data_IF_696718308299
#
_entry.id   IF_696718308299
#
_cell.length_a   1.000
_cell.length_b   1.000
_cell.length_c   1.000
_cell.angle_alpha   90.00
_cell.angle_beta   90.00
_cell.angle_gamma   90.00
#
_symmetry.space_group_name_H-M   'P 1'
#
loop_
_entity.id
_entity.type
_entity.pdbx_description
1 polymer ?
#
# COMPACT_ATOMS: atom_id res chain seq x y z
N UNK A 1 4.90 19.94 3.23
CA UNK A 1 5.02 19.10 4.41
C UNK A 1 4.99 17.25 3.00
N UNK A 2 6.38 16.49 3.05
CA UNK A 2 6.34 15.21 2.93
C UNK A 2 6.11 14.14 3.87
N UNK A 3 5.25 13.56 3.60
CA UNK A 3 4.98 12.25 4.73
C UNK A 3 6.19 10.74 4.76
N UNK A 4 6.36 10.28 5.47
CA UNK A 4 7.28 9.02 5.46
C UNK A 4 6.58 8.33 3.94
N UNK A 5 7.58 7.75 3.17
CA UNK A 5 7.19 6.89 2.87
C UNK A 5 7.86 5.73 2.89
N UNK A 6 7.06 4.63 2.72
CA UNK A 6 7.95 2.85 3.00
C UNK A 6 8.56 2.80 2.08
N UNK A 7 9.75 2.54 2.50
CA UNK A 7 11.12 2.02 1.99
C UNK A 7 11.39 1.04 1.01
N UNK A 8 11.74 0.32 0.15
CA UNK A 8 12.43 -0.26 -1.11
C UNK A 8 13.54 -0.12 -1.36
N UNK A 9 14.07 -1.59 -1.82
CA UNK A 9 15.14 -1.54 -3.25
C UNK A 9 14.72 -1.98 -4.27
N UNK A 10 15.32 -0.86 -5.30
CA UNK A 10 14.75 -1.29 -6.87
C UNK A 10 16.02 -2.73 -7.23
N UNK A 11 15.49 -3.86 -7.24
CA UNK A 11 16.18 -4.60 -7.74
C UNK A 11 16.67 -4.50 -9.28
N UNK A 12 15.33 -4.48 -9.82
CA UNK A 12 15.37 -4.50 -11.99
C UNK A 12 14.74 -3.24 -12.33
N UNK A 13 14.82 -2.24 -13.21
CA UNK A 13 14.17 -1.52 -13.90
C UNK A 13 13.74 -1.78 -15.24
N UNK A 14 12.79 -1.55 -15.86
CA UNK A 14 12.90 -1.48 -17.29
C UNK A 14 11.21 -0.83 -17.34
N UNK A 15 11.60 0.39 -18.35
CA UNK A 15 10.54 1.78 -18.47
C UNK A 15 9.90 1.67 -17.39
N UNK A 16 8.78 1.74 -17.34
CA UNK A 16 7.42 1.93 -15.81
C UNK A 16 7.73 0.66 -14.98
N UNK A 17 8.47 -0.35 -15.64
CA UNK A 17 8.07 -1.75 -14.49
C UNK A 17 9.30 -1.30 -13.48
N UNK A 18 9.12 -1.87 -12.63
CA UNK A 18 10.54 -2.14 -11.45
C UNK A 18 10.36 -3.49 -10.72
N UNK A 19 11.60 -3.88 -10.06
CA UNK A 19 11.34 -5.41 -9.01
C UNK A 19 11.68 -4.80 -8.11
N UNK A 20 11.01 -4.93 -6.99
CA UNK A 20 10.92 -4.17 -5.40
C UNK A 20 11.56 -5.30 -4.76
N UNK A 21 12.20 -4.87 -3.51
CA UNK A 21 11.94 -5.53 -2.24
C UNK A 21 11.79 -4.75 -1.33
N UNK A 22 10.70 -4.95 -0.49
CA UNK A 22 10.43 -3.72 0.46
C UNK A 22 10.93 -4.51 2.00
N UNK A 23 11.56 -4.05 2.97
CA UNK A 23 11.72 -4.60 4.11
C UNK A 23 10.90 -4.67 4.78
N UNK A 24 10.31 -5.35 5.70
CA UNK A 24 9.64 -5.86 6.63
C UNK A 24 8.80 -4.75 7.25
N UNK A 25 7.52 -4.31 7.60
CA UNK A 25 6.67 -3.32 7.85
C UNK A 25 5.64 -3.43 8.97
N UNK A 26 5.03 -2.50 9.44
CA UNK A 26 3.82 -2.99 9.54
C UNK A 26 2.44 -2.08 9.16
N UNK A 27 1.42 -2.82 8.69
CA UNK A 27 0.07 -2.17 8.38
C UNK A 27 -1.06 -2.20 9.21
N UNK A 28 -1.72 -1.38 9.16
CA UNK A 28 -3.49 -1.13 9.92
C UNK A 28 -4.20 -1.29 8.80
N UNK A 29 -5.16 -2.38 8.47
CA UNK A 29 -5.83 -2.76 7.76
C UNK A 29 -7.05 -2.52 8.09
N UNK A 30 -7.60 -2.04 7.07
CA UNK A 30 -9.55 -2.01 7.44
C UNK A 30 -9.81 -2.55 6.45
N UNK A 31 -10.88 -4.16 6.60
CA UNK A 31 -11.77 -4.79 5.46
C UNK A 31 -12.28 -4.03 4.20
N UNK A 32 -12.68 -2.63 4.81
CA UNK A 32 -13.56 -2.14 3.40
C UNK A 32 -12.65 -0.87 2.92
N UNK A 33 -12.52 -0.90 1.33
CA UNK A 33 -11.80 -0.22 0.70
C UNK A 33 -12.49 1.70 0.73
N UNK A 34 -13.62 2.04 1.04
CA UNK A 34 -14.66 2.65 0.69
C UNK A 34 -14.00 3.83 1.83
N UNK A 35 -14.83 5.10 1.58
CA UNK A 35 -14.60 5.83 2.39
C UNK A 35 -14.49 5.86 4.17
N UNK A 36 -15.92 4.68 4.45
CA UNK A 36 -15.92 4.07 6.20
C UNK A 36 -14.41 3.46 6.05
N UNK A 37 -13.76 3.17 5.08
CA UNK A 37 -12.67 2.16 6.01
C UNK A 37 -11.26 3.56 6.33
N UNK A 38 -11.26 4.28 5.23
CA UNK A 38 -10.41 4.93 5.56
C UNK A 38 -10.67 6.18 6.15
N UNK A 39 -11.72 6.42 7.14
CA UNK A 39 -12.10 7.78 8.19
C UNK A 39 -12.01 6.67 9.28
N UNK A 40 -12.30 4.88 9.67
CA UNK A 40 -11.72 3.72 10.42
C UNK A 40 -10.19 3.81 11.18
N UNK A 41 -9.65 3.86 9.66
CA UNK A 41 -7.79 4.32 10.11
C UNK A 41 -7.67 5.29 10.47
N UNK A 42 -8.20 6.66 9.84
CA UNK A 42 -7.66 7.55 10.33
C UNK A 42 -8.25 8.06 11.75
N UNK A 43 -9.12 7.82 12.15
CA UNK A 43 -9.50 7.43 13.43
C UNK A 43 -8.25 7.27 14.45
N UNK A 44 -7.80 6.39 13.81
CA UNK A 44 -6.25 5.23 14.97
C UNK A 44 -5.22 6.64 14.94
N UNK A 45 -5.35 6.97 13.91
CA UNK A 45 -3.73 7.19 13.90
C UNK A 45 -4.59 9.00 14.28
N UNK A 46 -5.69 9.52 14.70
CA UNK A 46 -5.90 10.53 15.05
C UNK A 46 -6.10 10.68 16.80
N UNK A 47 -5.46 9.42 17.06
CA UNK A 47 -5.92 9.17 18.91
C UNK A 47 -6.65 7.88 19.10
N UNK A 48 -7.21 7.30 18.60
CA UNK A 48 -7.88 6.61 18.35
C UNK A 48 -7.91 5.31 19.21
N UNK A 49 -7.07 5.27 20.02
CA UNK A 49 -5.99 3.69 20.19
C UNK A 49 -5.81 4.13 22.00
N UNK A 50 -5.14 2.52 21.93
CA UNK A 50 -5.32 2.36 23.50
C UNK A 50 -3.87 3.37 24.32
N UNK A 51 -2.80 4.09 23.63
CA UNK A 51 -2.09 4.95 24.26
C UNK A 51 -3.01 6.61 24.06
N UNK A 52 -3.89 6.79 23.17
CA UNK A 52 -4.08 8.21 22.85
C UNK A 52 -3.20 9.09 22.11
N UNK A 53 -2.35 7.81 21.14
CA UNK A 53 -1.21 8.48 20.79
C UNK A 53 -1.89 8.94 19.04
N UNK A 54 -1.54 10.54 18.86
CA UNK A 54 -1.37 10.69 17.16
C UNK A 54 -0.32 9.99 16.17
N UNK A 55 -0.69 10.00 15.35
CA UNK A 55 0.38 9.13 14.73
C UNK A 55 0.57 9.45 13.32
N UNK A 56 1.91 9.92 12.53
CA UNK A 56 2.05 10.28 11.52
C UNK A 56 1.46 9.63 10.47
N UNK A 57 0.85 10.43 9.09
CA UNK A 57 0.04 10.34 7.74
C UNK A 57 1.45 9.59 7.41
N UNK A 58 1.25 8.19 6.71
CA UNK A 58 2.40 7.81 5.92
C UNK A 58 1.82 7.64 4.34
N UNK A 59 2.99 7.19 3.60
CA UNK A 59 2.62 7.16 2.00
C UNK A 59 3.17 5.88 1.59
N UNK A 60 3.14 4.83 0.48
CA UNK A 60 1.31 4.99 0.21
C UNK A 60 0.30 4.55 0.95
N UNK A 61 -0.53 4.62 0.35
CA UNK A 61 -2.08 3.67 1.21
C UNK A 61 -2.47 2.56 0.21
N UNK A 62 -2.37 1.82 1.09
CA UNK A 62 -2.57 0.10 0.11
C UNK A 62 -4.21 0.27 0.47
N UNK A 63 -4.18 -0.28 -1.13
CA UNK A 63 -5.93 -0.81 -1.44
C UNK A 63 -5.50 -2.56 -2.61
N UNK A 64 -6.48 -2.95 -2.21
CA UNK A 64 -7.51 -3.83 -3.34
C UNK A 64 -8.06 -3.49 -4.70
N UNK A 65 -7.04 -3.90 -5.45
CA UNK A 65 -8.00 -3.50 -6.87
C UNK A 65 -8.93 -3.72 -6.77
N UNK A 66 -9.86 -4.86 -5.87
CA UNK A 66 -11.42 -5.39 -6.20
C UNK A 66 -12.15 -4.34 -5.07
N UNK A 67 -13.41 -3.51 -5.42
CA UNK A 67 -14.36 -3.33 -4.54
C UNK A 67 -14.55 -3.17 -3.32
N UNK A 68 -14.52 -4.75 -3.03
CA UNK A 68 -14.61 -5.38 -1.72
C UNK A 68 -13.72 -5.72 -1.00
N UNK A 69 -12.36 -5.05 -1.51
CA UNK A 69 -10.99 -5.19 -0.74
C UNK A 69 -10.98 -4.56 0.22
N UNK A 70 -9.92 -4.35 0.65
CA UNK A 70 -9.04 -3.68 1.79
C UNK A 70 -8.60 -2.06 1.94
N UNK A 71 -8.21 -1.32 2.69
CA UNK A 71 -7.43 -0.13 3.08
C UNK A 71 -6.63 -0.48 4.13
N UNK A 72 -5.73 -0.20 3.83
CA UNK A 72 -4.49 0.17 5.23
C UNK A 72 -3.33 1.00 4.82
N UNK A 73 -2.84 1.45 6.16
CA UNK A 73 -2.12 2.62 5.93
C UNK A 73 -0.61 1.75 6.07
N UNK A 74 0.80 2.15 6.43
CA UNK A 74 1.63 1.64 6.94
C UNK A 74 2.11 2.71 8.18
N UNK A 75 2.61 1.52 9.26
CA UNK A 75 3.40 2.19 10.21
C UNK A 75 4.47 3.03 10.68
N UNK A 76 4.36 4.43 10.58
CA UNK A 76 5.92 4.96 10.79
C UNK A 76 6.95 4.20 11.39
N UNK A 77 8.32 4.08 10.83
CA UNK A 77 9.32 3.35 11.73
C UNK A 77 9.49 3.60 13.03
N UNK A 78 9.66 4.67 13.14
CA UNK A 78 9.56 5.11 14.92
C UNK A 78 8.45 4.85 15.37
N UNK A 79 7.09 4.62 15.27
CA UNK A 79 6.00 4.03 15.50
C UNK A 79 6.51 2.45 16.38
N UNK A 80 7.13 1.82 14.88
CA UNK A 80 6.99 0.53 15.56
C UNK A 80 8.30 0.06 16.26
N UNK A 81 9.27 1.00 16.43
CA UNK A 81 10.15 1.18 17.15
C UNK A 81 9.87 1.09 18.67
N UNK A 82 9.28 2.01 18.95
CA UNK A 82 8.75 2.66 20.70
C UNK A 82 7.79 1.68 20.77
N UNK A 83 7.00 0.75 20.02
CA UNK A 83 5.99 0.03 19.95
C UNK A 83 4.24 0.79 19.85
N UNK A 84 4.21 0.30 18.74
CA UNK A 84 2.72 1.10 18.18
C UNK A 84 1.16 0.57 19.35
N UNK A 85 0.43 1.13 19.65
CA UNK A 85 -1.00 1.48 20.27
C UNK A 85 -1.76 0.39 19.50
N UNK A 86 -2.52 -0.51 20.40
CA UNK A 86 -3.44 -1.15 20.53
C UNK A 86 -4.59 -0.37 19.60
N UNK A 87 -6.00 -0.97 18.45
CA UNK A 87 -6.66 -0.33 18.00
C UNK A 87 -8.09 -0.77 18.79
N UNK A 88 -8.26 0.13 19.06
CA UNK A 88 -9.99 0.14 20.19
C UNK A 88 -10.85 -0.42 18.92
N UNK A 89 -11.16 -0.16 17.85
CA UNK A 89 -12.01 -0.30 16.72
C UNK A 89 -11.71 -1.82 16.56
N UNK A 90 -12.81 -2.49 16.39
CA UNK A 90 -12.28 -3.99 16.02
C UNK A 90 -12.67 -4.13 14.78
N UNK A 91 -12.77 -3.52 14.16
CA UNK A 91 -12.79 -3.57 11.87
C UNK A 91 -10.94 -3.23 11.55
N UNK A 92 -10.09 -2.93 12.14
CA UNK A 92 -8.83 -2.80 12.26
C UNK A 92 -7.66 -4.20 12.61
N UNK A 93 -7.22 -4.17 11.72
CA UNK A 93 -6.25 -5.61 12.04
C UNK A 93 -5.06 -5.06 11.78
N UNK A 94 -3.54 -4.90 12.87
CA UNK A 94 -2.37 -4.36 12.52
C UNK A 94 -1.84 -5.51 12.69
N UNK A 95 -1.07 -5.78 11.27
CA UNK A 95 -0.03 -6.67 10.48
C UNK A 95 1.06 -6.54 10.23
N UNK A 96 1.98 -7.51 10.44
CA UNK A 96 3.24 -7.07 10.61
C UNK A 96 3.28 -8.07 9.16
N UNK A 97 4.64 -7.15 8.27
CA UNK A 97 4.32 -7.72 7.15
C UNK A 97 5.91 -8.41 6.97
N UNK A 98 6.25 -9.38 6.55
CA UNK A 98 7.93 -9.54 6.40
C UNK A 98 7.83 -9.01 4.99
N UNK A 99 9.41 -9.00 5.03
CA UNK A 99 10.25 -9.12 3.61
C UNK A 99 9.88 -9.32 2.82
N UNK A 100 9.41 -8.71 1.57
CA UNK A 100 8.53 -9.32 0.41
C UNK A 100 9.07 -8.51 -0.75
N UNK A 101 8.94 -8.77 -2.14
CA UNK A 101 9.51 -8.71 -3.43
C UNK A 101 8.02 -8.52 -4.08
N UNK A 102 7.77 -7.52 -5.00
CA UNK A 102 6.69 -7.18 -5.60
C UNK A 102 7.75 -6.51 -7.48
N UNK A 103 6.58 -7.08 -7.98
CA UNK A 103 6.22 -6.34 -9.44
C UNK A 103 5.77 -5.20 -9.74
N UNK A 104 6.27 -3.95 -9.99
CA UNK A 104 5.47 -2.99 -9.95
C UNK A 104 5.43 -2.17 -11.07
N UNK A 105 4.40 -1.38 -11.35
CA UNK A 105 4.21 -0.15 -12.62
C UNK A 105 3.60 1.14 -11.75
N UNK A 106 4.64 2.01 -12.50
CA UNK A 106 4.27 2.90 -11.73
C UNK A 106 3.75 4.02 -12.88
N UNK A 107 2.72 4.56 -12.40
CA UNK A 107 1.77 5.80 -13.82
C UNK A 107 1.37 6.58 -12.93
N UNK A 108 0.90 8.17 -13.73
CA UNK A 108 0.18 9.21 -12.99
C UNK A 108 -0.77 9.16 -14.16
N UNK A 109 -2.16 9.63 -13.18
CA UNK A 109 -3.49 9.26 -14.05
C UNK A 109 -4.50 8.32 -13.36
N UNK A 110 -5.60 8.14 -14.34
CA UNK A 110 -6.58 7.79 -13.39
C UNK A 110 -6.68 6.46 -13.17
N UNK A 111 -7.21 5.72 -11.62
CA UNK A 111 -7.48 4.52 -11.74
C UNK A 111 -8.53 3.32 -12.82
N UNK A 112 -8.95 4.18 -13.96
CA UNK A 112 -9.81 3.20 -14.92
C UNK A 112 -8.31 2.47 -15.52
N UNK A 113 -7.10 3.26 -15.62
CA UNK A 113 -6.14 2.48 -16.27
C UNK A 113 -5.47 0.94 -15.79
N UNK A 114 -6.03 0.58 -14.29
CA UNK A 114 -5.48 -0.41 -13.37
C UNK A 114 -5.33 -1.89 -13.85
N UNK A 115 -6.80 -2.14 -14.70
CA UNK A 115 -7.29 -3.10 -15.61
C UNK A 115 -5.71 -3.69 -16.79
N UNK A 116 -5.21 -2.29 -17.34
CA UNK A 116 -4.83 -2.46 -18.40
C UNK A 116 -2.75 -2.80 -18.19
N UNK A 117 -2.75 -1.97 -16.63
CA UNK A 117 -1.70 -1.86 -16.11
C UNK A 117 -1.72 -3.76 -15.20
N UNK A 118 -2.78 -3.97 -14.86
CA UNK A 118 -2.28 -5.27 -14.31
C UNK A 118 -1.81 -6.46 -15.46
N UNK A 119 -2.93 -6.42 -16.44
CA UNK A 119 -2.17 -7.34 -17.38
C UNK A 119 -1.09 -7.05 -18.30
N UNK A 120 -0.40 -5.81 -17.90
CA UNK A 120 1.34 -5.73 -18.52
C UNK A 120 2.22 -6.01 -17.57
N UNK A 121 1.83 -6.42 -15.97
CA UNK A 121 2.62 -7.21 -15.20
C UNK A 121 2.38 -8.36 -15.40
N UNK A 122 1.36 -8.86 -15.39
CA UNK A 122 1.44 -10.56 -15.52
C UNK A 122 2.10 -11.30 -16.85
N UNK A 123 1.74 -9.80 -18.16
CA UNK A 123 2.60 -10.49 -19.10
C UNK A 123 4.09 -11.26 -18.39
N UNK A 124 4.50 -9.50 -18.01
CA UNK A 124 6.15 -9.44 -17.71
C UNK A 124 6.49 -10.12 -16.94
N UNK A 125 5.66 -10.73 -15.55
CA UNK A 125 6.26 -11.92 -14.93
C UNK A 125 6.04 -13.34 -15.79
N UNK A 126 5.03 -13.32 -16.74
CA UNK A 126 4.86 -14.80 -16.91
C UNK A 126 5.92 -14.71 -18.12
N UNK A 127 6.65 -13.45 -18.90
CA UNK A 127 7.84 -13.84 -19.49
C UNK A 127 9.21 -14.11 -19.07
N UNK A 128 9.19 -13.50 -17.28
CA UNK A 128 10.52 -13.71 -16.83
C UNK A 128 10.55 -15.22 -15.76
N UNK A 129 9.46 -15.85 -15.64
CA UNK A 129 9.67 -16.91 -15.38
C UNK A 129 9.04 -17.01 -14.12
N UNK A 130 8.68 -15.63 -13.61
CA UNK A 130 8.29 -15.60 -12.05
C UNK A 130 6.99 -16.05 -11.21
N UNK A 131 6.77 -16.27 -10.01
CA UNK A 131 5.43 -16.89 -9.46
C UNK A 131 4.83 -16.07 -8.83
N UNK A 132 3.74 -15.12 -9.34
CA UNK A 132 2.62 -14.49 -8.60
C UNK A 132 2.31 -15.34 -7.18
N UNK A 133 2.33 -14.04 -6.28
CA UNK A 133 1.32 -14.82 -4.78
C UNK A 133 0.63 -13.79 -4.38
N UNK A 134 -0.43 -13.93 -4.26
CA UNK A 134 -2.04 -13.58 -3.90
C UNK A 134 -2.08 -12.26 -5.01
N UNK A 135 -3.52 -11.27 -4.83
CA UNK A 135 -3.85 -10.20 -5.63
C UNK A 135 -3.41 -9.06 -5.66
N UNK A 136 -3.27 -8.25 -6.79
CA UNK A 136 -2.74 -6.91 -7.11
C UNK A 136 -3.31 -5.96 -6.13
N UNK A 137 -2.16 -5.23 -5.82
CA UNK A 137 -2.55 -4.40 -4.73
C UNK A 137 -1.98 -2.56 -5.64
N UNK A 138 -3.36 -1.82 -5.24
CA UNK A 138 -2.78 -0.66 -5.61
C UNK A 138 -2.36 0.24 -4.58
N UNK A 139 -0.97 1.08 -4.53
CA UNK A 139 -0.56 2.23 -4.10
C UNK A 139 -1.15 3.34 -4.79
N UNK A 140 -1.24 4.13 -3.67
CA UNK A 140 -1.84 5.30 -3.73
C UNK A 140 -1.16 6.44 -2.68
N UNK A 141 -0.76 7.67 -3.42
CA UNK A 141 0.17 8.21 -2.91
C UNK A 141 -0.54 9.71 -2.59
N UNK A 142 -1.26 10.27 -3.57
CA UNK A 142 -2.45 11.13 -3.20
C UNK A 142 -3.79 11.09 -2.99
N UNK A 143 -3.81 12.56 -2.12
CA UNK A 143 -5.47 12.69 -1.71
C UNK A 143 -6.60 13.34 -2.86
N UNK A 144 -7.66 13.22 -2.33
CA UNK A 144 -8.67 13.64 -3.19
C UNK A 144 -8.53 14.46 -4.10
N UNK A 145 -7.68 15.84 -3.17
CA UNK A 145 -7.34 16.73 -3.60
C UNK A 145 -6.61 17.19 -4.81
N UNK A 146 -6.12 16.08 -4.84
CA UNK A 146 -5.12 16.34 -6.52
C UNK A 146 -5.64 15.80 -7.22
N UNK A 147 -6.33 16.52 -8.58
CA UNK A 147 -6.64 16.04 -9.81
C UNK A 147 -6.44 14.50 -10.60
N UNK A 148 -7.29 13.91 -10.73
CA UNK A 148 -6.71 12.42 -10.78
C UNK A 148 -5.57 12.82 -12.28
N UNK A 149 -5.87 13.64 -13.09
CA UNK A 149 -4.94 13.29 -14.03
C UNK A 149 -3.34 12.93 -13.50
N UNK A 150 -3.52 14.05 -12.11
CA UNK A 150 -1.88 14.13 -11.79
C UNK A 150 -1.57 13.16 -10.83
N UNK A 151 -2.84 12.29 -10.22
CA UNK A 151 -2.42 11.11 -9.27
C UNK A 151 -1.12 10.14 -9.55
N UNK A 152 -0.38 10.31 -8.54
CA UNK A 152 0.23 8.73 -9.19
C UNK A 152 0.11 7.67 -7.93
N UNK A 153 0.40 6.21 -9.04
CA UNK A 153 -0.56 4.99 -8.90
C UNK A 153 0.61 4.34 -8.41
N UNK A 154 0.79 3.18 -8.21
CA UNK A 154 1.61 1.71 -8.09
C UNK A 154 0.84 0.87 -8.33
N UNK A 155 0.93 -0.48 -9.23
CA UNK A 155 0.21 -1.23 -8.84
C UNK A 155 1.01 -2.72 -8.99
N UNK A 156 0.89 -3.40 -7.95
CA UNK A 156 2.17 -4.45 -7.72
C UNK A 156 1.52 -5.87 -7.41
N UNK A 157 2.24 -6.53 -8.03
CA UNK A 157 2.23 -8.12 -8.10
C UNK A 157 3.06 -8.49 -6.99
N UNK A 158 2.99 -9.76 -5.86
CA UNK A 158 3.84 -9.95 -5.25
C UNK A 158 4.16 -11.12 -5.82
N UNK A 159 5.39 -11.29 -5.74
CA UNK A 159 6.31 -12.39 -6.39
C UNK A 159 7.22 -13.31 -5.33
N UNK A 160 7.76 -14.58 -5.94
CA UNK A 160 8.24 -15.24 -5.73
C UNK A 160 9.84 -16.05 -7.07
N UNK A 161 10.89 -16.03 -6.36
CA UNK A 161 11.15 -16.55 -7.88
C UNK A 161 11.44 -17.98 -8.34
#
# INVERSE_FOLDING_TARGET
MAYEQLKYDVLEKEGHIEIRKYAPFVMMKSGSPSYSGFQVLFSYISGYNSKKQKINMTVPVFTDVKESGYIAFTMPEEVVKEGYPEALDPRINIEKQEEKTYVSYSYVGSIKKVDTVIKILQDYVDNKGLKVQGDPVLLRYQGPMVPPIFRKHDVMLEITF
#
